data_IF_060193100401
#
_entry.id   IF_060193100401
#
_cell.length_a   1.000
_cell.length_b   1.000
_cell.length_c   1.000
_cell.angle_alpha   90.00
_cell.angle_beta   90.00
_cell.angle_gamma   90.00
#
_symmetry.space_group_name_H-M   'P 1'
#
loop_
_entity.id
_entity.type
_entity.pdbx_description
1 polymer ?
#
# COMPACT_ATOMS: atom_id res chain seq x y z
N UNK A 1 -50.76 22.38 20.38
CA UNK A 1 -49.76 23.11 19.29
C UNK A 1 -48.46 22.61 19.95
N UNK A 2 -47.97 21.31 18.29
CA UNK A 2 -46.45 21.99 17.81
C UNK A 2 -45.64 21.36 18.58
N UNK A 3 -44.61 20.98 17.67
CA UNK A 3 -44.31 20.00 16.46
C UNK A 3 -43.47 19.20 16.91
N UNK A 4 -43.30 18.17 15.85
CA UNK A 4 -42.48 17.41 15.61
C UNK A 4 -41.00 17.39 15.78
N UNK A 5 -39.35 16.82 15.93
CA UNK A 5 -38.17 17.21 16.14
C UNK A 5 -37.22 16.17 15.76
N UNK A 6 -37.53 15.34 15.03
CA UNK A 6 -36.80 14.09 14.55
C UNK A 6 -35.48 13.35 15.31
N UNK A 7 -36.06 11.82 15.43
CA UNK A 7 -34.76 10.64 15.56
C UNK A 7 -33.16 11.12 14.61
N UNK A 8 -32.13 11.48 14.79
CA UNK A 8 -31.39 10.22 14.16
C UNK A 8 -30.63 9.42 14.93
N UNK A 9 -30.58 8.27 15.10
CA UNK A 9 -29.62 7.11 15.63
C UNK A 9 -28.44 6.80 14.55
N UNK A 10 -27.25 7.32 15.52
CA UNK A 10 -26.23 6.64 14.59
C UNK A 10 -26.02 5.58 15.81
N UNK A 11 -26.54 4.35 14.85
CA UNK A 11 -25.95 3.18 15.02
C UNK A 11 -24.82 2.83 14.58
N UNK A 12 -24.05 2.52 14.30
CA UNK A 12 -22.29 2.15 13.63
C UNK A 12 -21.53 2.41 14.57
N UNK A 13 -21.28 2.03 15.50
CA UNK A 13 -19.67 1.71 15.82
C UNK A 13 -19.21 1.25 14.12
N UNK A 14 -18.30 2.29 13.81
CA UNK A 14 -17.33 1.49 12.84
C UNK A 14 -16.54 0.66 12.93
N UNK A 15 -17.03 -0.52 12.50
CA UNK A 15 -16.46 -1.94 12.16
C UNK A 15 -15.00 -1.62 12.15
N UNK A 16 -14.21 -2.15 13.32
CA UNK A 16 -12.99 -1.43 13.07
C UNK A 16 -11.97 -2.40 12.18
N UNK A 17 -12.20 -1.21 10.74
CA UNK A 17 -11.45 -1.92 9.51
C UNK A 17 -10.40 -1.91 10.13
N UNK A 18 -9.74 -3.58 10.00
CA UNK A 18 -8.29 -4.00 10.68
C UNK A 18 -7.54 -2.79 9.28
N UNK A 19 -7.13 -1.70 9.65
CA UNK A 19 -5.90 -1.36 8.91
C UNK A 19 -5.08 -1.82 8.72
N UNK A 20 -4.52 -1.98 7.08
CA UNK A 20 -3.38 -2.65 6.63
C UNK A 20 -2.67 -1.95 7.63
N UNK A 21 -1.40 -3.20 8.07
CA UNK A 21 -0.01 -2.81 8.92
C UNK A 21 1.19 -2.89 7.96
N UNK A 22 1.86 -1.66 7.29
CA UNK A 22 3.30 -1.69 7.13
C UNK A 22 4.29 -1.10 7.67
N UNK A 23 5.24 -1.98 7.62
CA UNK A 23 6.35 -2.24 8.68
C UNK A 23 7.61 -2.22 8.08
N UNK A 24 8.43 -1.30 7.98
CA UNK A 24 9.97 -1.20 7.22
C UNK A 24 10.89 -1.40 8.14
N UNK A 25 11.79 -2.45 7.78
CA UNK A 25 12.67 -2.46 9.03
C UNK A 25 14.18 -2.21 7.94
N UNK A 26 15.49 -2.60 8.78
CA UNK A 26 16.35 -2.89 7.56
C UNK A 26 16.73 -3.62 6.84
N UNK A 27 16.14 -4.94 7.39
CA UNK A 27 16.37 -5.98 6.52
C UNK A 27 14.88 -6.79 5.58
N UNK A 28 13.85 -6.34 6.06
CA UNK A 28 12.33 -6.80 5.23
C UNK A 28 11.40 -5.48 5.24
N UNK A 29 10.24 -6.16 4.52
CA UNK A 29 8.55 -4.99 3.75
C UNK A 29 8.28 -6.32 4.80
N UNK A 30 7.36 -5.58 5.59
CA UNK A 30 6.30 -6.46 6.51
C UNK A 30 5.02 -5.93 6.02
N UNK A 31 3.52 -6.61 5.53
CA UNK A 31 2.57 -6.05 5.54
C UNK A 31 1.57 -7.02 5.93
N UNK A 32 0.79 -6.34 6.86
CA UNK A 32 -0.53 -7.29 7.45
C UNK A 32 -1.72 -6.52 6.70
N UNK A 33 -2.67 -7.54 6.15
CA UNK A 33 -3.94 -7.20 5.82
C UNK A 33 -4.81 -8.23 6.39
N UNK A 34 -6.00 -8.11 7.34
CA UNK A 34 -6.93 -8.57 7.35
C UNK A 34 -6.22 -10.09 8.60
N UNK A 35 -6.42 -11.44 7.40
CA UNK A 35 -5.74 -12.27 8.55
C UNK A 35 -4.35 -13.13 7.44
N UNK A 36 -4.12 -12.12 6.50
CA UNK A 36 -3.29 -12.95 5.53
C UNK A 36 -1.85 -11.24 5.87
N UNK A 37 -0.86 -12.63 5.74
CA UNK A 37 0.58 -11.30 6.17
C UNK A 37 1.87 -12.09 5.69
N UNK A 38 2.46 -11.20 5.34
CA UNK A 38 3.86 -11.56 3.89
C UNK A 38 5.02 -10.47 4.48
N UNK A 39 6.12 -11.07 4.72
CA UNK A 39 7.22 -10.50 4.78
C UNK A 39 8.07 -10.91 4.00
N UNK A 40 9.02 -9.96 3.10
CA UNK A 40 9.71 -9.79 1.95
C UNK A 40 11.35 -9.01 2.24
N UNK A 41 12.19 -9.65 1.98
CA UNK A 41 13.33 -9.55 2.34
C UNK A 41 13.96 -8.27 1.26
N UNK A 42 14.96 -7.33 1.56
CA UNK A 42 15.01 -6.41 0.40
C UNK A 42 16.31 -6.91 -0.56
N UNK A 43 16.64 -7.88 -0.46
CA UNK A 43 17.79 -8.79 -1.74
C UNK A 43 16.64 -9.36 -2.26
N UNK A 44 15.20 -9.65 -2.11
CA UNK A 44 14.77 -9.69 -2.58
C UNK A 44 13.42 -9.32 -3.96
N UNK A 45 14.09 -7.60 -3.27
CA UNK A 45 13.68 -6.53 -4.07
C UNK A 45 14.62 -5.65 -4.96
N UNK A 46 14.19 -5.68 -6.42
CA UNK A 46 14.82 -4.78 -7.15
C UNK A 46 14.51 -3.39 -6.62
N UNK A 47 12.45 -2.78 -6.65
CA UNK A 47 12.69 -1.78 -7.08
C UNK A 47 11.15 -1.17 -5.31
N UNK A 48 11.28 -0.18 -4.81
CA UNK A 48 9.08 -0.32 -4.41
C UNK A 48 9.45 1.54 -5.03
N UNK A 49 8.01 0.98 -5.25
CA UNK A 49 8.00 2.48 -6.50
C UNK A 49 6.43 3.29 -5.59
N UNK A 50 6.60 4.50 -5.03
CA UNK A 50 5.26 4.98 -4.72
C UNK A 50 4.54 5.75 -5.98
N UNK A 51 3.32 5.15 -6.08
CA UNK A 51 2.85 5.60 -7.58
C UNK A 51 1.52 6.44 -6.79
N UNK A 52 0.87 7.63 -8.05
CA UNK A 52 0.23 8.01 -7.64
C UNK A 52 -0.83 8.07 -9.03
N UNK A 53 -2.07 6.81 -8.73
CA UNK A 53 -2.85 6.91 -10.19
C UNK A 53 -3.91 6.42 -10.22
N UNK A 54 -5.05 6.16 -11.22
CA UNK A 54 -6.11 5.46 -11.10
C UNK A 54 -6.32 4.17 -10.79
N UNK A 55 -7.37 3.98 -9.77
CA UNK A 55 -7.90 2.95 -9.18
C UNK A 55 -8.71 2.31 -10.27
N UNK A 56 -9.03 0.71 -9.67
CA UNK A 56 -10.10 -0.41 -10.85
C UNK A 56 -11.32 0.64 -10.51
N UNK A 57 -11.75 1.10 -9.35
CA UNK A 57 -12.85 1.96 -8.95
C UNK A 57 -12.80 3.15 -9.94
N UNK A 58 -12.07 3.96 -10.63
CA UNK A 58 -11.44 4.99 -11.13
C UNK A 58 -10.92 5.81 -10.12
N UNK A 59 -10.76 5.97 -9.08
CA UNK A 59 -10.24 7.11 -7.77
C UNK A 59 -8.75 7.03 -8.09
N UNK A 60 -8.35 8.23 -8.21
CA UNK A 60 -7.31 8.50 -7.81
C UNK A 60 -6.71 8.27 -6.83
N UNK A 61 -5.98 6.81 -6.82
CA UNK A 61 -5.00 6.88 -4.97
C UNK A 61 -3.23 6.44 -5.33
N UNK A 62 -2.58 6.76 -3.94
CA UNK A 62 -1.43 6.44 -4.03
C UNK A 62 -1.13 4.55 -3.22
N UNK A 63 0.13 4.59 -4.28
CA UNK A 63 0.24 2.58 -4.21
C UNK A 63 1.62 2.36 -3.48
N UNK A 64 1.36 1.89 -3.01
CA UNK A 64 3.38 0.87 -2.99
C UNK A 64 3.11 0.06 -3.82
N UNK A 65 4.11 -0.02 -5.10
CA UNK A 65 4.69 -1.23 -6.03
C UNK A 65 6.00 -1.91 -5.60
N UNK A 66 5.79 -3.56 -5.78
CA UNK A 66 7.01 -3.94 -5.30
C UNK A 66 7.43 -4.41 -6.41
N UNK A 67 8.38 -4.27 -7.34
CA UNK A 67 9.32 -4.79 -8.70
C UNK A 67 10.26 -6.10 -7.61
N UNK A 68 9.82 -7.48 -7.99
CA UNK A 68 11.04 -7.62 -7.43
C UNK A 68 11.97 -8.59 -8.03
N UNK A 69 13.26 -8.56 -7.42
CA UNK A 69 14.46 -8.71 -8.43
C UNK A 69 14.17 -10.37 -9.25
N UNK A 70 14.58 -10.60 -10.45
CA UNK A 70 14.35 -11.55 -10.83
C UNK A 70 14.86 -12.72 -10.62
N UNK A 71 14.01 -14.12 -10.62
CA UNK A 71 14.04 -15.33 -10.16
C UNK A 71 13.16 -15.53 -8.65
N UNK A 72 13.29 -14.40 -8.24
CA UNK A 72 12.63 -14.29 -6.19
C UNK A 72 11.01 -14.99 -6.65
N UNK A 73 10.89 -15.81 -6.03
CA UNK A 73 10.39 -16.54 -5.48
C UNK A 73 9.31 -15.64 -4.70
N UNK A 74 8.60 -14.68 -4.73
CA UNK A 74 7.59 -14.02 -4.35
C UNK A 74 6.31 -14.84 -4.44
N UNK A 75 5.32 -15.23 -3.76
CA UNK A 75 4.53 -16.23 -4.10
C UNK A 75 3.93 -16.26 -5.36
N UNK A 76 4.40 -17.75 -6.45
CA UNK A 76 3.90 -17.38 -7.18
C UNK A 76 2.54 -17.60 -8.10
N UNK A 77 1.70 -17.27 -7.33
CA UNK A 77 0.24 -16.86 -7.64
C UNK A 77 -0.32 -16.06 -7.43
N UNK A 78 0.58 -14.63 -7.52
CA UNK A 78 0.16 -13.35 -7.57
C UNK A 78 0.93 -12.70 -9.24
N UNK A 79 -0.43 -12.61 -9.93
CA UNK A 79 -0.03 -12.11 -11.46
C UNK A 79 0.70 -10.88 -10.88
N UNK A 80 2.35 -10.62 -12.07
CA UNK A 80 2.91 -9.29 -11.38
C UNK A 80 2.71 -8.40 -13.28
N UNK A 81 1.62 -7.57 -12.39
CA UNK A 81 1.13 -6.72 -13.51
C UNK A 81 2.24 -5.40 -14.02
N UNK A 82 2.37 -5.46 -15.04
CA UNK A 82 3.90 -4.18 -15.16
C UNK A 82 3.23 -2.51 -14.93
N UNK A 83 3.89 -2.31 -14.24
CA UNK A 83 4.08 -1.12 -13.35
C UNK A 83 3.66 0.38 -14.23
N UNK A 84 3.13 0.94 -14.00
CA UNK A 84 3.04 2.53 -15.01
C UNK A 84 4.00 3.14 -14.86
N UNK A 85 4.73 2.96 -14.42
CA UNK A 85 6.02 3.82 -14.64
C UNK A 85 7.23 3.31 -15.37
N UNK A 86 7.87 1.98 -15.62
CA UNK A 86 8.94 1.85 -16.32
C UNK A 86 8.60 0.12 -16.79
N UNK A 87 7.14 0.03 -16.95
CA UNK A 87 6.85 -1.53 -16.94
C UNK A 87 7.40 -2.95 -16.45
N UNK A 88 7.98 -2.77 -15.91
CA UNK A 88 8.60 -4.16 -14.91
C UNK A 88 7.37 -4.67 -14.39
N UNK A 89 7.45 -5.93 -14.25
CA UNK A 89 6.40 -6.55 -13.58
C UNK A 89 6.88 -6.23 -12.54
N UNK A 90 5.65 -5.71 -11.27
CA UNK A 90 5.36 -5.84 -10.01
C UNK A 90 4.10 -5.89 -9.32
N UNK A 91 4.18 -6.27 -8.13
CA UNK A 91 2.86 -6.36 -7.39
C UNK A 91 2.19 -4.81 -6.63
N UNK A 92 1.02 -4.86 -6.40
CA UNK A 92 0.28 -3.90 -5.74
C UNK A 92 0.64 -4.77 -3.96
N UNK A 93 1.46 -3.99 -3.43
CA UNK A 93 1.90 -4.52 -1.78
C UNK A 93 0.77 -3.61 -1.53
N UNK A 94 0.24 -2.31 -1.41
CA UNK A 94 -0.17 -1.35 -0.33
C UNK A 94 -0.91 -0.51 -1.03
N UNK A 95 -2.48 -0.16 -1.04
CA UNK A 95 -3.23 0.76 -1.42
C UNK A 95 -3.21 1.55 0.39
N UNK A 96 -2.67 3.23 -0.30
CA UNK A 96 -2.46 3.61 1.27
C UNK A 96 -3.92 4.32 1.39
N UNK A 97 -4.84 4.54 0.58
CA UNK A 97 -5.71 4.92 1.41
C UNK A 97 -6.32 3.78 2.79
N UNK A 98 -5.87 2.75 2.36
CA UNK A 98 -6.03 1.35 3.84
C UNK A 98 -5.23 1.51 4.90
N UNK A 99 -4.29 2.32 4.78
CA UNK A 99 -3.08 2.51 5.94
C UNK A 99 -3.83 3.61 7.13
N UNK A 100 -3.19 4.10 8.55
CA UNK A 100 -3.38 4.81 9.05
C UNK A 100 -1.73 6.08 8.55
N UNK A 101 -0.59 5.38 8.50
CA UNK A 101 0.35 6.83 7.83
C UNK A 101 -0.05 7.04 6.57
N UNK A 102 0.08 8.08 6.50
CA UNK A 102 0.57 9.39 5.35
C UNK A 102 1.54 8.65 4.21
N UNK A 103 0.95 9.25 3.06
CA UNK A 103 1.69 9.03 1.73
C UNK A 103 3.24 9.29 2.03
N UNK A 104 3.32 10.84 3.16
CA UNK A 104 5.01 11.31 3.09
C UNK A 104 5.61 10.38 3.93
N UNK A 105 4.62 9.69 4.94
CA UNK A 105 5.25 9.82 6.05
C UNK A 105 5.61 7.98 5.68
N UNK A 106 5.37 7.42 4.78
CA UNK A 106 5.55 6.26 4.55
C UNK A 106 6.64 6.14 3.51
N UNK A 107 6.86 7.62 2.70
CA UNK A 107 7.70 7.44 1.39
C UNK A 107 9.42 8.29 2.57
N UNK A 108 9.59 8.89 3.29
CA UNK A 108 10.28 8.97 4.37
C UNK A 108 10.52 7.88 4.98
N UNK A 109 9.68 6.87 5.53
CA UNK A 109 10.72 5.41 5.94
C UNK A 109 11.00 4.85 5.33
N UNK A 110 10.66 4.82 3.96
CA UNK A 110 11.44 4.07 2.43
C UNK A 110 12.45 4.46 2.10
N UNK A 111 12.75 5.97 2.21
CA UNK A 111 13.57 6.68 1.84
C UNK A 111 15.18 6.23 2.93
N UNK A 112 14.39 6.28 4.05
CA UNK A 112 15.79 6.16 4.94
C UNK A 112 16.13 4.33 4.99
N UNK A 113 15.19 3.15 4.83
CA UNK A 113 15.64 1.83 4.95
C UNK A 113 15.36 1.07 3.51
N UNK A 114 14.75 1.62 2.51
CA UNK A 114 14.87 1.05 1.09
C UNK A 114 16.13 1.83 0.38
N UNK A 115 16.56 2.93 1.00
CA UNK A 115 18.05 3.23 -0.09
C UNK A 115 17.35 3.60 -1.64
N UNK A 116 18.60 3.49 -2.38
CA UNK A 116 18.26 2.96 -3.98
C UNK A 116 17.34 2.73 -4.46
N UNK A 117 16.50 1.69 -3.82
CA UNK A 117 15.49 0.09 -3.93
C UNK A 117 14.16 1.15 -4.37
N UNK A 118 14.14 2.46 -3.27
CA UNK A 118 12.67 3.86 -2.96
C UNK A 118 12.74 4.48 -4.21
N UNK A 119 11.45 4.66 -4.73
CA UNK A 119 11.13 5.53 -5.75
C UNK A 119 10.09 5.96 -5.65
N UNK A 120 9.86 7.50 -4.97
CA UNK A 120 8.49 8.50 -5.23
C UNK A 120 8.52 8.86 -6.90
N UNK A 121 7.69 8.46 -7.73
CA UNK A 121 6.74 8.33 -8.72
C UNK A 121 5.62 9.18 -8.76
N UNK A 122 5.47 9.95 -7.06
CA UNK A 122 4.11 10.89 -7.32
C UNK A 122 4.36 11.84 -7.98
N UNK A 123 3.08 12.47 -8.97
CA UNK A 123 3.35 13.89 -9.22
C UNK A 123 3.95 14.83 -8.38
N UNK A 124 4.82 16.16 -8.77
CA UNK A 124 4.59 16.84 -8.11
C UNK A 124 3.50 17.56 -7.66
#
# INVERSE_FOLDING_TARGET
MGRLGRFRRWVGTPLRRRSHRFRVDAHSLALTRGDWATEVLWSQVEAVILYRGPAADGRVVCRLLLVPVPDAMLDRGLVHAPNPVDGRPCRVLLDLAKVKDTPDQIAATLTTYGGARFLDHRPA
#
